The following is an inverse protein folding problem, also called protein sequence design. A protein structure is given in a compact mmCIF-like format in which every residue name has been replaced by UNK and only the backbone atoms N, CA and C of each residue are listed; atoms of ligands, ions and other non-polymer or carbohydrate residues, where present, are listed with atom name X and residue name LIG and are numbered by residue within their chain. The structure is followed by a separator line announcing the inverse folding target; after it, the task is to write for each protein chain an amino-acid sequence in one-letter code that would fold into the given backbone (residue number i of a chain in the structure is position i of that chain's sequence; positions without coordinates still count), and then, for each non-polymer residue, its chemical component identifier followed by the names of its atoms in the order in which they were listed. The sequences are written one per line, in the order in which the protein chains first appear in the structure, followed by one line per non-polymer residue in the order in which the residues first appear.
data_IF_019080400901
#
_entry.id   IF_019080400901
#
_cell.length_a   1.000
_cell.length_b   1.000
_cell.length_c   1.000
_cell.angle_alpha   90.00
_cell.angle_beta   90.00
_cell.angle_gamma   90.00
#
_symmetry.space_group_name_H-M   'P 1'
#
loop_
_entity.id
_entity.type
_entity.pdbx_description
1 polymer ?
#
# COMPACT_ATOMS: atom_id res chain seq x y z
N UNK A 1 33.01 -31.57 -57.39
CA UNK A 1 33.50 -32.57 -56.94
C UNK A 1 34.93 -32.92 -56.79
N UNK A 2 35.28 -32.54 -55.48
CA UNK A 2 36.62 -32.04 -54.57
C UNK A 2 36.09 -32.99 -53.61
N UNK A 3 36.53 -33.81 -52.96
CA UNK A 3 36.06 -34.54 -51.42
C UNK A 3 37.51 -34.06 -50.38
N UNK A 4 37.38 -33.28 -50.00
CA UNK A 4 38.91 -32.98 -48.72
C UNK A 4 38.66 -34.29 -48.03
N UNK A 5 39.77 -35.26 -47.82
CA UNK A 5 39.66 -36.28 -46.70
C UNK A 5 40.39 -35.64 -45.97
N UNK A 6 39.74 -35.39 -44.18
CA UNK A 6 40.07 -34.68 -43.25
C UNK A 6 41.26 -35.94 -42.53
N UNK A 7 42.37 -35.67 -41.96
CA UNK A 7 43.32 -36.19 -41.55
C UNK A 7 43.16 -37.23 -40.69
N UNK A 8 43.63 -38.67 -40.52
CA UNK A 8 43.09 -39.62 -39.36
C UNK A 8 43.35 -38.83 -38.00
N UNK A 9 42.30 -38.91 -37.28
CA UNK A 9 42.64 -38.88 -35.64
C UNK A 9 43.31 -39.99 -34.89
N UNK A 10 44.56 -39.65 -35.25
CA UNK A 10 45.70 -40.73 -34.43
C UNK A 10 45.27 -40.47 -33.10
N UNK A 11 45.19 -42.12 -32.95
CA UNK A 11 44.68 -42.30 -31.54
C UNK A 11 45.85 -43.16 -30.78
N UNK A 12 46.61 -42.00 -30.18
CA UNK A 12 47.51 -42.25 -29.48
C UNK A 12 46.60 -42.69 -27.98
N UNK A 13 46.56 -43.99 -27.63
CA UNK A 13 46.34 -44.33 -25.91
C UNK A 13 47.20 -43.65 -25.40
N UNK A 14 46.74 -42.59 -24.80
CA UNK A 14 47.42 -42.19 -23.54
C UNK A 14 47.40 -42.76 -22.48
N UNK A 15 48.40 -42.88 -21.43
CA UNK A 15 48.25 -43.96 -20.55
C UNK A 15 46.82 -44.01 -19.85
N UNK A 16 46.15 -45.33 -19.78
CA UNK A 16 44.78 -45.28 -19.79
C UNK A 16 43.97 -45.33 -18.65
N UNK A 17 45.41 -44.85 -17.45
CA UNK A 17 45.36 -44.51 -16.11
C UNK A 17 45.65 -43.30 -15.52
N UNK A 18 44.36 -43.09 -14.43
CA UNK A 18 44.17 -41.53 -14.89
C UNK A 18 45.13 -40.93 -13.41
N UNK A 19 45.74 -42.19 -12.60
CA UNK A 19 46.46 -42.06 -11.97
C UNK A 19 48.19 -42.00 -12.15
N UNK A 20 48.57 -42.44 -13.05
CA UNK A 20 49.93 -42.00 -13.87
C UNK A 20 49.95 -40.86 -14.31
N UNK A 21 49.34 -39.60 -14.55
CA UNK A 21 48.82 -38.67 -15.42
C UNK A 21 49.45 -37.55 -14.29
N UNK A 22 50.55 -36.88 -14.83
CA UNK A 22 50.56 -35.19 -14.43
C UNK A 22 49.28 -34.68 -13.89
N UNK A 23 49.22 -33.69 -12.51
CA UNK A 23 47.56 -33.14 -12.53
C UNK A 23 47.58 -32.35 -13.60
N UNK A 24 48.04 -31.55 -14.14
CA UNK A 24 47.46 -30.89 -15.25
C UNK A 24 46.63 -31.55 -16.61
N UNK A 25 47.13 -32.81 -16.64
CA UNK A 25 47.04 -33.64 -17.87
C UNK A 25 45.87 -34.85 -17.22
N UNK A 26 45.55 -35.37 -15.66
CA UNK A 26 44.65 -34.99 -15.47
C UNK A 26 43.27 -34.28 -14.74
N UNK A 27 43.50 -33.03 -14.87
CA UNK A 27 42.68 -32.17 -14.92
C UNK A 27 41.78 -32.46 -15.94
N UNK A 28 42.51 -32.10 -17.35
CA UNK A 28 41.87 -31.72 -18.45
C UNK A 28 41.36 -32.96 -18.90
N UNK A 29 41.97 -34.32 -18.68
CA UNK A 29 41.16 -35.54 -19.00
C UNK A 29 39.96 -35.96 -18.03
N UNK A 30 39.93 -35.36 -16.61
CA UNK A 30 38.32 -35.29 -16.20
C UNK A 30 37.77 -34.44 -16.55
N UNK A 31 37.72 -33.69 -17.37
CA UNK A 31 36.57 -32.55 -17.48
C UNK A 31 36.36 -33.08 -19.21
N UNK A 32 36.25 -34.06 -19.72
CA UNK A 32 36.08 -34.81 -20.80
C UNK A 32 35.65 -36.19 -20.60
N UNK A 33 35.52 -36.49 -19.57
CA UNK A 33 35.05 -37.87 -19.04
C UNK A 33 33.90 -37.72 -18.35
N UNK A 34 32.74 -38.28 -18.68
CA UNK A 34 32.07 -38.15 -18.12
C UNK A 34 31.42 -38.09 -16.54
N UNK A 35 31.16 -37.98 -15.31
CA UNK A 35 30.83 -37.78 -14.89
C UNK A 35 29.89 -39.35 -14.06
N UNK A 36 30.70 -39.99 -12.99
CA UNK A 36 30.44 -40.74 -12.49
C UNK A 36 28.80 -40.47 -12.34
N UNK A 37 27.74 -42.00 -12.54
CA UNK A 37 26.31 -41.38 -12.31
C UNK A 37 25.86 -41.05 -10.59
N UNK A 38 26.44 -41.26 -9.99
CA UNK A 38 26.24 -40.56 -8.44
C UNK A 38 26.43 -39.32 -8.34
N UNK A 39 27.31 -38.95 -8.93
CA UNK A 39 27.47 -37.56 -9.49
C UNK A 39 26.63 -36.93 -10.28
N UNK A 40 26.62 -37.78 -11.50
CA UNK A 40 25.28 -37.02 -12.10
C UNK A 40 23.65 -36.73 -11.61
N UNK A 41 23.82 -38.05 -10.78
CA UNK A 41 22.43 -38.14 -10.07
C UNK A 41 22.25 -36.80 -9.29
N UNK A 42 23.25 -36.91 -8.37
CA UNK A 42 22.98 -35.32 -7.51
C UNK A 42 23.10 -34.30 -7.84
N UNK A 43 24.30 -34.12 -9.31
CA UNK A 43 24.06 -33.06 -10.13
C UNK A 43 22.64 -32.45 -10.47
N UNK A 44 21.83 -33.52 -10.86
CA UNK A 44 20.52 -33.27 -11.51
C UNK A 44 19.71 -33.09 -10.02
N UNK A 45 19.55 -33.53 -8.83
CA UNK A 45 19.06 -33.41 -8.24
C UNK A 45 19.18 -31.92 -7.22
N UNK A 46 19.99 -31.59 -7.42
CA UNK A 46 20.27 -30.22 -7.00
C UNK A 46 19.98 -29.20 -8.09
N UNK A 47 19.88 -29.71 -9.33
CA UNK A 47 19.55 -28.43 -10.61
C UNK A 47 17.89 -28.65 -10.40
N UNK A 48 17.15 -29.44 -10.02
CA UNK A 48 15.62 -29.46 -10.02
C UNK A 48 15.35 -28.52 -8.63
N UNK A 49 16.18 -29.22 -7.66
CA UNK A 49 15.70 -28.33 -6.40
C UNK A 49 16.16 -26.58 -6.96
N UNK A 50 17.24 -26.20 -7.18
CA UNK A 50 17.14 -24.80 -7.53
C UNK A 50 16.29 -24.09 -8.70
N UNK A 51 16.18 -25.06 -9.38
CA UNK A 51 14.82 -24.09 -10.81
C UNK A 51 12.95 -24.40 -9.95
N UNK A 52 13.50 -25.54 -9.01
CA UNK A 52 12.07 -25.21 -8.11
C UNK A 52 12.12 -24.34 -7.21
N UNK A 53 13.12 -23.78 -6.65
CA UNK A 53 13.23 -22.33 -5.91
C UNK A 53 13.57 -21.27 -6.74
N UNK A 54 13.60 -21.11 -7.87
CA UNK A 54 13.99 -19.94 -8.56
C UNK A 54 12.51 -19.73 -9.14
N UNK A 55 11.56 -20.82 -9.48
CA UNK A 55 10.12 -21.02 -9.53
C UNK A 55 9.41 -20.07 -8.51
N UNK A 56 9.51 -20.73 -7.89
CA UNK A 56 8.46 -20.44 -6.01
C UNK A 56 9.38 -18.92 -5.59
N UNK A 57 10.80 -18.70 -6.32
CA UNK A 57 10.89 -17.10 -5.53
C UNK A 57 10.20 -16.18 -6.99
N UNK A 58 10.01 -16.55 -7.78
CA UNK A 58 9.57 -16.15 -9.14
C UNK A 58 7.66 -15.62 -9.02
N UNK A 59 6.79 -16.67 -8.55
CA UNK A 59 5.30 -16.28 -8.05
C UNK A 59 5.29 -15.97 -7.24
N UNK A 60 6.06 -15.72 -6.16
CA UNK A 60 6.28 -14.83 -5.12
C UNK A 60 6.59 -13.40 -4.90
N UNK A 61 7.57 -13.51 -5.89
CA UNK A 61 7.98 -11.99 -5.93
C UNK A 61 7.98 -11.55 -7.50
N UNK A 62 6.89 -11.61 -8.04
CA UNK A 62 6.47 -11.32 -9.09
C UNK A 62 6.04 -9.96 -9.50
N UNK A 63 6.59 -8.62 -9.84
CA UNK A 63 6.41 -7.18 -9.59
C UNK A 63 4.89 -6.95 -10.43
N UNK A 64 4.67 -5.88 -9.29
CA UNK A 64 3.05 -5.97 -8.95
C UNK A 64 2.46 -5.37 -10.19
N UNK A 65 1.39 -5.05 -10.88
CA UNK A 65 1.91 -4.47 -12.19
C UNK A 65 1.40 -3.27 -11.90
N UNK A 66 1.60 -1.77 -13.15
CA UNK A 66 1.30 -0.99 -12.61
C UNK A 66 -0.25 -0.79 -12.80
N UNK A 67 -0.61 -1.30 -13.14
CA UNK A 67 -2.07 -0.88 -12.91
C UNK A 67 -2.76 -1.31 -11.51
N UNK A 68 -1.85 -2.35 -11.58
CA UNK A 68 -2.03 -2.60 -9.68
C UNK A 68 -1.66 -1.53 -8.86
N UNK A 69 -0.44 -1.49 -9.02
CA UNK A 69 0.33 0.09 -7.87
C UNK A 69 -1.23 0.92 -7.74
N UNK A 70 -1.13 1.60 -8.95
CA UNK A 70 -2.18 2.49 -9.35
C UNK A 70 -3.28 2.25 -8.89
N UNK A 71 -4.42 1.13 -8.42
CA UNK A 71 -5.26 0.87 -7.99
C UNK A 71 -5.27 0.81 -6.46
N UNK A 72 -4.16 0.12 -6.07
CA UNK A 72 -3.92 0.38 -4.46
C UNK A 72 -3.64 2.04 -4.22
N UNK A 73 -3.25 2.87 -5.19
CA UNK A 73 -2.94 4.36 -4.37
C UNK A 73 -4.15 4.71 -4.20
N UNK A 74 -5.29 4.74 -5.43
CA UNK A 74 -6.52 5.02 -5.25
C UNK A 74 -6.92 4.70 -3.84
N UNK A 75 -7.15 3.08 -3.60
CA UNK A 75 -7.49 2.58 -2.40
C UNK A 75 -6.99 2.99 -1.47
N UNK A 76 -5.43 3.41 -1.45
CA UNK A 76 -5.12 3.69 -0.09
C UNK A 76 -5.43 5.46 0.61
N UNK A 77 -5.70 6.10 -1.24
CA UNK A 77 -5.99 7.52 -0.69
C UNK A 77 -8.01 7.54 -0.16
N UNK A 78 -8.38 6.54 -0.87
CA UNK A 78 -9.83 6.91 0.02
C UNK A 78 -10.11 6.17 0.71
N UNK A 79 -8.80 5.05 1.96
CA UNK A 79 -9.17 4.37 3.01
C UNK A 79 -8.60 5.61 4.19
N UNK A 80 -7.77 6.47 3.88
CA UNK A 80 -6.91 7.88 4.52
C UNK A 80 -8.56 8.80 4.31
N UNK A 81 -9.20 9.14 3.32
CA UNK A 81 -9.78 10.08 3.58
C UNK A 81 -11.39 9.30 4.15
N UNK A 82 -11.69 8.05 4.03
CA UNK A 82 -13.04 7.76 4.92
C UNK A 82 -12.48 7.55 6.60
N UNK A 83 -11.46 7.13 6.80
CA UNK A 83 -10.52 7.22 8.11
C UNK A 83 -10.55 8.74 8.84
N UNK A 84 -10.34 9.43 7.77
CA UNK A 84 -10.33 11.31 8.37
C UNK A 84 -11.66 11.59 8.50
N UNK A 85 -12.53 11.36 7.85
CA UNK A 85 -13.85 11.41 7.95
C UNK A 85 -14.74 10.84 9.28
N UNK A 86 -14.46 9.36 9.72
CA UNK A 86 -14.94 8.83 10.66
C UNK A 86 -14.20 9.39 12.17
N UNK A 87 -12.82 10.17 11.86
CA UNK A 87 -11.99 10.52 12.65
C UNK A 87 -12.80 11.78 13.56
N UNK A 88 -13.21 12.75 12.45
CA UNK A 88 -14.01 14.27 12.34
C UNK A 88 -15.56 13.80 12.87
N UNK A 89 -16.29 12.42 12.50
CA UNK A 89 -17.62 12.38 13.14
C UNK A 89 -17.29 12.08 14.58
N UNK A 90 -16.66 10.95 15.23
CA UNK A 90 -16.12 10.94 16.49
C UNK A 90 -15.69 11.81 17.61
N UNK A 91 -14.99 12.74 16.99
CA UNK A 91 -14.77 13.85 17.78
C UNK A 91 -16.15 14.74 17.83
N UNK A 92 -16.89 14.75 16.95
CA UNK A 92 -18.41 15.71 16.53
C UNK A 92 -19.22 15.04 17.79
N UNK A 93 -19.49 13.47 17.73
CA UNK A 93 -20.27 13.18 18.69
C UNK A 93 -19.58 13.14 19.83
N UNK A 94 -18.33 12.94 20.64
CA UNK A 94 -18.13 13.30 21.54
C UNK A 94 -18.12 15.32 22.21
N UNK A 95 -18.04 15.55 21.43
CA UNK A 95 -18.69 17.25 21.80
C UNK A 95 -20.01 17.26 22.01
N UNK A 96 -20.37 16.61 20.80
CA UNK A 96 -22.05 16.89 21.11
C UNK A 96 -22.28 16.24 22.57
N UNK A 97 -21.77 15.48 22.71
CA UNK A 97 -22.17 14.40 24.10
C UNK A 97 -21.84 15.57 25.27
N UNK A 98 -20.69 16.00 25.40
CA UNK A 98 -20.07 16.90 26.06
C UNK A 98 -20.78 17.77 26.71
N UNK A 99 -21.43 18.43 25.41
CA UNK A 99 -22.38 19.79 25.61
C UNK A 99 -23.37 19.18 25.95
N UNK A 100 -24.01 18.26 25.35
CA UNK A 100 -25.80 18.04 26.55
C UNK A 100 -25.76 17.28 27.66
N UNK A 101 -24.11 16.48 28.42
CA UNK A 101 -23.78 16.09 29.20
C UNK A 101 -24.11 17.47 30.28
N UNK A 102 -22.88 18.45 29.88
CA UNK A 102 -22.85 19.86 30.68
C UNK A 102 -24.18 20.37 31.09
N UNK A 103 -25.05 20.57 30.07
CA UNK A 103 -26.03 21.03 30.12
C UNK A 103 -27.17 20.31 31.03
N UNK A 104 -27.29 18.92 31.10
CA UNK A 104 -28.03 18.23 31.88
C UNK A 104 -27.65 18.43 33.55
N UNK A 105 -26.42 19.03 33.99
CA UNK A 105 -25.98 19.04 34.84
C UNK A 105 -25.60 20.28 35.55
N UNK A 106 -26.18 20.80 34.62
CA UNK A 106 -26.01 22.76 35.00
C UNK A 106 -27.52 22.86 35.07
N UNK A 107 -27.97 22.23 34.58
CA UNK A 107 -29.40 21.92 34.87
C UNK A 107 -30.04 21.11 36.39
N UNK A 108 -29.35 20.09 36.42
CA UNK A 108 -29.96 20.08 37.45
C UNK A 108 -29.19 20.33 38.60
N UNK A 109 -28.04 21.04 38.98
CA UNK A 109 -27.34 21.79 39.87
C UNK A 109 -28.32 23.45 40.04
N UNK A 110 -28.57 23.90 39.36
CA UNK A 110 -30.18 24.66 39.17
C UNK A 110 -31.27 24.15 39.93
N UNK A 111 -31.99 23.07 39.76
CA UNK A 111 -32.84 22.43 40.19
C UNK A 111 -32.46 22.04 41.81
N UNK A 112 -31.57 21.53 42.21
CA UNK A 112 -31.61 21.36 43.30
C UNK A 112 -31.33 22.08 44.13
N UNK A 113 -31.30 23.57 43.77
CA UNK A 113 -30.92 24.72 44.52
C UNK A 113 -32.26 24.79 45.92
N UNK A 114 -31.92 24.83 47.11
CA UNK A 114 -32.90 24.64 48.01
C UNK A 114 -33.62 25.83 48.26
N UNK A 115 -33.72 27.20 47.36
CA UNK A 115 -34.14 28.66 47.47
C UNK A 115 -34.62 29.12 45.68
N UNK A 116 -35.80 29.68 45.35
CA UNK A 116 -35.72 29.55 44.23
C UNK A 116 -34.91 31.01 43.88
N UNK A 117 -34.99 32.00 44.87
CA UNK A 117 -33.42 33.31 44.44
C UNK A 117 -32.31 32.75 43.72
N UNK A 118 -31.87 31.06 44.70
CA UNK A 118 -30.30 30.93 44.48
C UNK A 118 -30.44 30.31 42.96
N UNK A 119 -31.47 29.68 42.89
CA UNK A 119 -31.64 28.82 41.16
C UNK A 119 -31.69 29.94 40.41
N UNK A 120 -32.34 30.91 40.51
CA UNK A 120 -32.57 32.43 39.84
C UNK A 120 -31.17 32.96 39.30
N UNK A 121 -30.19 33.29 40.77
CA UNK A 121 -29.28 33.74 40.77
C UNK A 121 -28.24 33.20 39.95
N UNK A 122 -27.74 31.95 40.06
CA UNK A 122 -27.17 30.67 39.56
C UNK A 122 -27.09 30.53 38.25
N UNK A 123 -28.59 30.70 37.43
CA UNK A 123 -29.16 30.75 36.18
C UNK A 123 -28.33 31.70 35.27
N UNK A 124 -28.35 33.03 36.40
CA UNK A 124 -27.77 33.95 35.47
C UNK A 124 -26.20 34.32 35.51
N UNK A 125 -25.38 33.61 36.30
CA UNK A 125 -24.27 33.15 36.49
C UNK A 125 -23.78 32.25 35.05
N UNK A 126 -24.50 31.16 34.92
CA UNK A 126 -24.07 30.37 33.38
C UNK A 126 -23.82 31.42 32.06
N UNK A 127 -22.71 30.78 31.18
CA UNK A 127 -23.17 31.41 29.96
C UNK A 127 -24.39 31.34 29.35
N UNK A 128 -24.86 31.87 28.43
CA UNK A 128 -26.04 31.60 27.44
C UNK A 128 -26.32 30.53 27.20
N UNK A 129 -26.47 29.97 26.36
CA UNK A 129 -26.30 28.88 25.73
C UNK A 129 -26.71 29.67 24.68
N UNK A 130 -26.17 29.69 23.49
CA UNK A 130 -26.48 29.88 21.42
C UNK A 130 -26.83 28.49 21.49
N UNK A 131 -28.23 28.80 21.44
CA UNK A 131 -28.61 27.65 20.26
C UNK A 131 -28.26 27.47 19.31
N UNK A 132 -27.32 26.90 18.78
CA UNK A 132 -27.13 26.67 17.03
C UNK A 132 -28.36 26.70 16.37
N UNK A 133 -28.55 27.67 16.57
CA UNK A 133 -29.81 27.18 15.32
C UNK A 133 -29.38 26.73 14.13
N UNK A 134 -29.11 26.19 13.45
CA UNK A 134 -29.12 25.45 11.88
C UNK A 134 -29.65 26.42 11.15
N UNK A 135 -28.22 27.73 11.04
CA UNK A 135 -28.51 28.75 9.83
C UNK A 135 -28.66 27.87 8.38
N UNK A 136 -30.15 27.40 8.45
CA UNK A 136 -30.05 26.34 7.49
C UNK A 136 -29.69 27.38 5.76
N UNK A 137 -29.66 26.42 4.93
CA UNK A 137 -28.87 27.07 3.85
C UNK A 137 -29.60 28.04 3.77
N UNK A 138 -28.97 29.42 3.18
CA UNK A 138 -28.78 30.88 2.80
C UNK A 138 -28.69 31.07 1.84
N UNK A 139 -28.29 30.39 0.95
CA UNK A 139 -28.22 30.34 -1.03
C UNK A 139 -29.70 30.48 -1.16
N UNK A 140 -30.13 31.32 -2.23
CA UNK A 140 -31.10 31.20 -2.91
C UNK A 140 -30.56 30.14 -4.17
N UNK A 141 -31.84 29.86 -5.05
CA UNK A 141 -31.37 29.14 -6.44
C UNK A 141 -30.02 29.75 -6.81
N UNK A 142 -30.31 30.92 -7.12
CA UNK A 142 -29.01 31.36 -7.92
C UNK A 142 -28.05 31.86 -8.04
N UNK A 143 -27.70 31.71 -5.94
CA UNK A 143 -26.14 31.96 -6.01
C UNK A 143 -26.48 30.53 -5.76
N UNK A 144 -26.80 29.82 -5.38
CA UNK A 144 -26.88 27.86 -5.67
C UNK A 144 -26.15 27.60 -7.09
N UNK A 145 -27.03 27.83 -8.23
CA UNK A 145 -26.71 27.68 -9.58
C UNK A 145 -24.98 28.60 -9.59
N UNK A 146 -24.87 29.71 -8.87
CA UNK A 146 -23.66 30.21 -9.27
C UNK A 146 -22.62 29.85 -8.96
N UNK A 147 -22.86 29.07 -6.92
CA UNK A 147 -21.34 28.48 -6.49
C UNK A 147 -21.20 27.13 -7.32
N UNK A 148 -22.29 26.21 -7.90
CA UNK A 148 -22.05 25.02 -8.95
C UNK A 148 -21.51 25.50 -10.02
N UNK A 149 -21.64 26.75 -10.94
CA UNK A 149 -20.64 27.47 -12.14
C UNK A 149 -19.48 27.48 -11.84
N UNK A 150 -19.34 27.87 -10.72
CA UNK A 150 -17.74 28.02 -9.95
C UNK A 150 -16.81 26.67 -9.85
N UNK A 151 -17.25 25.71 -9.19
CA UNK A 151 -17.21 24.63 -8.53
C UNK A 151 -16.94 24.05 -9.82
N UNK A 152 -17.74 23.52 -11.34
CA UNK A 152 -17.37 23.19 -12.26
C UNK A 152 -16.45 23.36 -13.13
N UNK A 153 -16.18 25.29 -12.72
CA UNK A 153 -15.12 25.57 -13.71
C UNK A 153 -13.32 25.08 -13.24
N UNK A 154 -13.46 23.55 -13.67
CA UNK A 154 -11.96 23.15 -13.36
C UNK A 154 -10.84 23.84 -14.40
N UNK A 155 -11.05 24.61 -15.12
CA UNK A 155 -10.13 25.43 -15.97
C UNK A 155 -9.83 26.99 -15.41
N UNK A 156 -10.54 27.22 -14.31
CA UNK A 156 -10.33 28.70 -13.75
C UNK A 156 -10.86 29.47 -14.38
N UNK A 157 -11.57 29.82 -15.80
CA UNK A 157 -11.93 30.84 -16.85
C UNK A 157 -13.05 31.93 -16.19
N UNK A 158 -13.68 31.39 -15.25
CA UNK A 158 -14.78 32.62 -14.49
C UNK A 158 -13.86 33.53 -13.51
N UNK A 159 -12.86 32.83 -13.08
CA UNK A 159 -12.29 33.21 -11.87
C UNK A 159 -11.04 33.82 -11.79
N UNK A 160 -10.34 33.18 -12.62
CA UNK A 160 -9.18 34.10 -12.96
C UNK A 160 -9.13 35.25 -13.86
N UNK A 161 -8.92 36.54 -13.41
CA UNK A 161 -9.35 37.87 -13.73
C UNK A 161 -7.24 38.26 -14.27
N UNK A 162 -6.31 36.75 -14.76
CA UNK A 162 -5.30 37.33 -15.42
C UNK A 162 -5.25 37.42 -17.05
N UNK A 163 -5.46 39.48 -17.16
CA UNK A 163 -5.08 39.55 -18.19
C UNK A 163 -3.49 39.41 -19.02
#
# INVERSE_FOLDING_TARGET
MASDKLPAIRNKKGPTDPKKMTLVQRSRYMAYEEPPKEIADAKELTMKRLIEQKRKHQQYNEPISKEEMEERDKHAKLIGQLKAAEARNRLRIMRLRYQANRAQEISHLISCQPVALKAVRLQALVPPYSEMKDKGDTLDKFDRERVEALLEDSQGLIVNRVS
#
